data_IF_318021889517
#
_entry.id   IF_318021889517
#
_cell.length_a   1.000
_cell.length_b   1.000
_cell.length_c   1.000
_cell.angle_alpha   90.00
_cell.angle_beta   90.00
_cell.angle_gamma   90.00
#
_symmetry.space_group_name_H-M   'P 1'
#
loop_
_entity.id
_entity.type
_entity.pdbx_description
1 polymer ?
2 non-polymer ?
3 non-polymer ?
4 water ?
#
# COMPACT_ATOMS: atom_id res chain seq x y z
N UNK A 1 -17.45 -8.65 3.50
CA UNK A 1 -17.83 -8.25 4.88
C UNK A 1 -16.63 -7.72 5.65
N UNK A 2 -16.82 -6.62 6.39
CA UNK A 2 -15.76 -6.06 7.23
C UNK A 2 -15.69 -6.84 8.54
N UNK A 3 -14.56 -7.49 8.78
CA UNK A 3 -14.32 -8.20 10.04
C UNK A 3 -13.65 -7.31 11.10
N UNK A 4 -13.00 -6.22 10.67
CA UNK A 4 -12.45 -5.23 11.58
C UNK A 4 -13.60 -4.36 12.12
N UNK A 5 -13.44 -3.87 13.35
CA UNK A 5 -14.48 -3.07 14.01
C UNK A 5 -13.84 -1.98 14.85
N UNK A 6 -14.66 -1.01 15.23
CA UNK A 6 -14.22 0.13 16.01
C UNK A 6 -13.75 1.29 15.15
N UNK A 7 -13.35 2.36 15.82
CA UNK A 7 -12.90 3.58 15.17
C UNK A 7 -11.53 3.97 15.75
N UNK A 8 -10.45 3.86 14.98
CA UNK A 8 -10.38 3.25 13.64
C UNK A 8 -10.58 1.73 13.73
N UNK A 9 -10.72 1.12 12.57
CA UNK A 9 -11.00 -0.30 12.46
C UNK A 9 -9.81 -1.14 12.95
N UNK A 10 -10.09 -2.11 13.82
CA UNK A 10 -9.10 -3.01 14.39
C UNK A 10 -9.62 -4.45 14.39
N UNK A 11 -8.71 -5.41 14.44
CA UNK A 11 -9.04 -6.84 14.42
C UNK A 11 -8.15 -7.56 15.43
N UNK A 12 -8.75 -8.05 16.51
CA UNK A 12 -8.02 -8.79 17.55
C UNK A 12 -6.75 -8.07 18.00
N UNK A 13 -6.86 -6.77 18.22
CA UNK A 13 -5.77 -6.00 18.80
C UNK A 13 -4.71 -5.51 17.82
N UNK A 14 -5.03 -5.60 16.51
CA UNK A 14 -4.16 -5.15 15.43
C UNK A 14 -4.88 -4.10 14.57
N UNK A 15 -4.15 -3.08 14.17
CA UNK A 15 -4.70 -2.07 13.27
C UNK A 15 -4.98 -2.64 11.87
N UNK A 16 -6.12 -2.27 11.29
CA UNK A 16 -6.47 -2.70 9.94
C UNK A 16 -6.15 -1.65 8.86
N UNK A 17 -5.91 -2.15 7.65
CA UNK A 17 -5.75 -1.33 6.44
C UNK A 17 -6.67 -1.85 5.36
N UNK A 18 -7.34 -0.93 4.67
CA UNK A 18 -8.05 -1.27 3.45
C UNK A 18 -7.07 -1.24 2.26
N UNK A 19 -7.46 -1.94 1.19
CA UNK A 19 -6.68 -1.99 -0.03
C UNK A 19 -7.54 -1.82 -1.28
N UNK A 20 -6.93 -1.29 -2.34
CA UNK A 20 -7.49 -1.30 -3.69
C UNK A 20 -6.45 -1.66 -4.73
N UNK A 21 -6.76 -2.67 -5.55
CA UNK A 21 -5.90 -3.05 -6.67
C UNK A 21 -5.99 -1.91 -7.69
N UNK A 22 -4.84 -1.42 -8.15
CA UNK A 22 -4.77 -0.33 -9.12
C UNK A 22 -3.60 -0.56 -10.10
N UNK A 23 -3.56 0.26 -11.15
CA UNK A 23 -2.41 0.29 -12.03
C UNK A 23 -2.01 1.70 -12.32
N UNK A 24 -0.74 2.01 -12.06
CA UNK A 24 -0.17 3.30 -12.41
C UNK A 24 1.22 3.06 -12.98
N UNK A 25 1.50 3.61 -14.19
CA UNK A 25 2.79 3.46 -14.89
C UNK A 25 3.70 4.69 -14.79
N UNK A 26 3.29 5.72 -14.05
CA UNK A 26 4.14 6.89 -13.87
C UNK A 26 5.25 6.62 -12.86
N UNK A 27 6.35 7.37 -12.96
CA UNK A 27 7.49 7.19 -12.05
C UNK A 27 7.05 7.15 -10.58
N UNK A 28 6.18 8.07 -10.19
CA UNK A 28 5.63 8.11 -8.85
C UNK A 28 6.39 8.98 -7.85
N UNK A 29 5.76 9.16 -6.69
CA UNK A 29 6.12 10.23 -5.75
C UNK A 29 7.35 9.94 -4.90
N UNK A 30 7.96 8.76 -5.06
CA UNK A 30 9.24 8.44 -4.40
C UNK A 30 10.43 8.46 -5.37
N UNK A 31 10.21 8.87 -6.62
CA UNK A 31 11.30 8.98 -7.58
C UNK A 31 11.89 7.66 -8.04
N UNK A 32 11.08 6.59 -8.06
CA UNK A 32 11.57 5.26 -8.43
C UNK A 32 11.53 5.03 -9.94
N UNK A 33 12.35 5.84 -10.62
CA UNK A 33 12.62 5.68 -12.03
C UNK A 33 13.76 6.60 -12.42
N UNK A 34 14.21 6.54 -13.67
CA UNK A 34 15.30 7.42 -14.12
C UNK A 34 15.00 8.89 -13.84
N UNK A 35 16.03 9.62 -13.42
CA UNK A 35 15.87 10.99 -12.97
C UNK A 35 15.22 11.92 -14.02
N UNK A 36 15.62 11.79 -15.28
CA UNK A 36 15.11 12.67 -16.34
C UNK A 36 13.99 11.96 -17.09
N UNK A 37 12.77 12.33 -16.76
CA UNK A 37 11.55 11.73 -17.29
C UNK A 37 10.58 11.30 -16.20
N UNK A 38 9.49 10.70 -16.66
CA UNK A 38 8.37 10.28 -15.80
C UNK A 38 8.10 8.77 -15.91
N UNK A 39 9.15 8.01 -16.26
CA UNK A 39 9.07 6.56 -16.37
C UNK A 39 9.57 5.86 -15.10
N UNK A 40 9.05 4.66 -14.87
CA UNK A 40 9.53 3.77 -13.83
C UNK A 40 10.81 3.03 -14.25
N UNK A 41 11.49 2.45 -13.24
CA UNK A 41 12.53 1.46 -13.51
C UNK A 41 11.87 0.20 -14.08
N UNK A 42 12.68 -0.76 -14.50
CA UNK A 42 12.17 -2.00 -15.04
C UNK A 42 11.47 -2.90 -14.02
N UNK A 43 11.85 -2.76 -12.75
CA UNK A 43 11.35 -3.65 -11.67
C UNK A 43 9.99 -3.28 -11.09
N UNK A 44 9.55 -2.04 -11.27
CA UNK A 44 8.38 -1.59 -10.52
C UNK A 44 7.10 -2.36 -10.93
N UNK A 45 6.93 -2.58 -12.22
CA UNK A 45 5.65 -3.08 -12.75
C UNK A 45 5.24 -4.45 -12.22
N UNK A 46 6.23 -5.31 -11.96
CA UNK A 46 6.00 -6.67 -11.54
C UNK A 46 6.24 -6.89 -10.05
N UNK A 47 6.58 -5.83 -9.30
CA UNK A 47 6.87 -5.96 -7.87
C UNK A 47 5.64 -5.76 -6.99
N UNK A 48 5.76 -6.17 -5.73
CA UNK A 48 4.79 -5.86 -4.69
C UNK A 48 5.13 -4.46 -4.16
N UNK A 49 4.48 -3.46 -4.77
CA UNK A 49 4.63 -2.06 -4.41
C UNK A 49 3.26 -1.43 -4.23
N UNK A 50 3.25 -0.30 -3.54
CA UNK A 50 2.00 0.34 -3.12
C UNK A 50 2.09 1.85 -3.14
N UNK A 51 0.92 2.47 -3.30
CA UNK A 51 0.73 3.89 -3.05
C UNK A 51 0.04 4.04 -1.70
N UNK A 52 0.66 4.78 -0.77
CA UNK A 52 0.10 4.98 0.57
C UNK A 52 -0.79 6.22 0.64
N UNK A 53 -1.90 6.11 1.36
CA UNK A 53 -2.78 7.23 1.63
C UNK A 53 -1.96 8.42 2.18
N UNK A 54 -2.37 9.64 1.80
CA UNK A 54 -1.56 10.84 1.98
C UNK A 54 -0.92 11.01 3.36
N UNK A 55 -1.72 10.98 4.42
CA UNK A 55 -1.14 11.30 5.73
C UNK A 55 -0.14 10.25 6.21
N UNK A 56 -0.27 9.01 5.76
CA UNK A 56 0.77 8.00 6.01
C UNK A 56 2.00 8.19 5.12
N UNK A 57 1.78 8.50 3.85
CA UNK A 57 2.89 8.81 2.95
C UNK A 57 3.79 9.90 3.56
N UNK A 58 3.16 10.96 4.05
CA UNK A 58 3.85 12.07 4.69
C UNK A 58 2.86 12.90 5.51
N UNK A 59 3.07 12.98 6.82
CA UNK A 59 2.15 13.68 7.71
C UNK A 59 2.17 15.19 7.50
N UNK A 60 3.25 15.71 6.93
CA UNK A 60 3.36 17.10 6.56
C UNK A 60 2.76 17.42 5.19
N UNK A 61 2.03 16.47 4.60
CA UNK A 61 1.34 16.65 3.33
C UNK A 61 2.25 16.75 2.12
N UNK A 62 3.49 16.28 2.20
CA UNK A 62 4.35 16.30 1.02
C UNK A 62 3.80 15.39 -0.11
N UNK A 63 4.01 15.84 -1.35
CA UNK A 63 3.70 15.06 -2.54
C UNK A 63 4.91 14.42 -3.22
N UNK A 64 6.09 14.50 -2.58
CA UNK A 64 7.36 14.07 -3.16
C UNK A 64 8.28 13.72 -2.00
N UNK A 65 8.93 12.56 -2.05
CA UNK A 65 9.88 12.14 -1.02
C UNK A 65 9.28 12.23 0.38
N UNK A 66 8.12 11.62 0.53
CA UNK A 66 7.47 11.53 1.82
C UNK A 66 8.24 10.70 2.83
N UNK A 67 7.94 10.94 4.10
CA UNK A 67 8.49 10.19 5.24
C UNK A 67 8.59 8.69 5.00
N UNK A 68 7.52 8.10 4.46
CA UNK A 68 7.42 6.65 4.38
C UNK A 68 7.72 6.08 3.01
N UNK A 69 8.29 6.88 2.10
CA UNK A 69 8.85 6.33 0.87
C UNK A 69 9.88 5.24 1.20
N UNK A 70 9.79 4.12 0.50
CA UNK A 70 10.73 3.01 0.66
C UNK A 70 10.46 2.08 1.83
N UNK A 71 9.45 2.38 2.65
CA UNK A 71 9.13 1.55 3.80
C UNK A 71 8.35 0.34 3.32
N UNK A 72 8.64 -0.83 3.90
CA UNK A 72 7.90 -2.05 3.60
C UNK A 72 6.86 -2.35 4.67
N UNK A 73 5.66 -2.71 4.19
CA UNK A 73 4.49 -3.01 5.00
C UNK A 73 4.04 -4.43 4.69
N UNK A 74 4.02 -5.28 5.72
CA UNK A 74 3.50 -6.64 5.61
C UNK A 74 2.02 -6.65 5.90
N UNK A 75 1.22 -7.10 4.92
CA UNK A 75 -0.23 -7.18 5.04
C UNK A 75 -0.64 -8.62 5.27
N UNK A 76 -1.56 -8.84 6.21
CA UNK A 76 -2.14 -10.15 6.48
C UNK A 76 -3.65 -10.06 6.28
N UNK A 77 -4.23 -10.98 5.50
CA UNK A 77 -5.67 -10.91 5.23
C UNK A 77 -6.47 -11.31 6.46
N UNK A 78 -7.56 -10.60 6.71
CA UNK A 78 -8.49 -10.96 7.78
C UNK A 78 -9.50 -12.02 7.34
N UNK A 79 -9.66 -12.17 6.02
CA UNK A 79 -10.76 -12.93 5.44
C UNK A 79 -11.90 -12.04 4.94
N UNK A 80 -11.92 -10.78 5.36
CA UNK A 80 -12.97 -9.84 4.97
C UNK A 80 -12.62 -8.95 3.79
N UNK A 81 -13.55 -8.06 3.48
CA UNK A 81 -13.46 -7.13 2.36
C UNK A 81 -14.60 -6.13 2.51
N UNK A 82 -14.49 -4.96 1.88
CA UNK A 82 -15.57 -3.99 1.90
C UNK A 82 -16.66 -4.42 0.93
N UNK A 83 -17.92 -4.58 1.39
CA UNK A 83 -19.00 -5.03 0.49
C UNK A 83 -19.10 -4.19 -0.78
N UNK A 84 -19.16 -4.88 -1.92
CA UNK A 84 -19.26 -4.27 -3.22
C UNK A 84 -17.97 -3.63 -3.73
N UNK A 85 -16.87 -3.75 -2.99
CA UNK A 85 -15.59 -3.15 -3.31
C UNK A 85 -14.42 -4.14 -3.11
N UNK A 86 -14.71 -5.42 -3.24
CA UNK A 86 -13.74 -6.48 -3.04
C UNK A 86 -14.47 -7.82 -3.00
N UNK A 87 -13.77 -8.86 -2.58
CA UNK A 87 -14.37 -10.18 -2.52
C UNK A 87 -13.65 -11.11 -1.57
N UNK A 88 -14.21 -12.32 -1.41
CA UNK A 88 -13.70 -13.30 -0.43
C UNK A 88 -12.25 -13.73 -0.67
N UNK A 89 -11.55 -14.01 0.43
CA UNK A 89 -10.19 -14.53 0.42
C UNK A 89 -9.93 -15.36 1.68
N UNK A 90 -9.01 -16.33 1.58
CA UNK A 90 -8.59 -17.07 2.77
C UNK A 90 -7.97 -16.12 3.80
N UNK A 91 -8.29 -16.32 5.07
CA UNK A 91 -7.68 -15.55 6.17
C UNK A 91 -6.26 -16.03 6.38
N UNK A 92 -5.37 -15.10 6.70
CA UNK A 92 -4.01 -15.41 7.11
C UNK A 92 -2.98 -15.45 6.00
N UNK A 93 -3.38 -15.11 4.78
CA UNK A 93 -2.43 -14.94 3.69
C UNK A 93 -1.66 -13.65 3.91
N UNK A 94 -0.39 -13.62 3.51
CA UNK A 94 0.41 -12.43 3.72
C UNK A 94 1.52 -12.21 2.69
N UNK A 95 1.66 -10.95 2.29
CA UNK A 95 2.76 -10.51 1.43
C UNK A 95 3.19 -9.11 1.91
N UNK A 96 4.39 -8.72 1.52
CA UNK A 96 4.98 -7.44 1.90
C UNK A 96 5.11 -6.52 0.69
N UNK A 97 4.72 -5.25 0.86
CA UNK A 97 4.68 -4.25 -0.20
C UNK A 97 5.58 -3.09 0.18
N UNK A 98 6.40 -2.63 -0.76
CA UNK A 98 7.17 -1.40 -0.57
C UNK A 98 6.35 -0.18 -1.01
N UNK A 99 6.31 0.85 -0.17
CA UNK A 99 5.66 2.11 -0.56
C UNK A 99 6.57 2.84 -1.58
N UNK A 100 6.07 2.99 -2.80
CA UNK A 100 6.79 3.71 -3.85
C UNK A 100 6.03 4.92 -4.36
N UNK A 101 4.81 5.16 -3.87
CA UNK A 101 3.99 6.22 -4.44
C UNK A 101 2.99 6.72 -3.38
N UNK A 102 2.31 7.80 -3.75
CA UNK A 102 1.30 8.47 -2.94
C UNK A 102 -0.10 8.18 -3.50
N UNK A 103 -1.06 7.88 -2.62
CA UNK A 103 -2.50 7.91 -2.92
C UNK A 103 -3.05 9.22 -2.38
N UNK A 104 -3.22 10.24 -3.24
CA UNK A 104 -3.56 11.57 -2.73
C UNK A 104 -5.00 11.69 -2.26
N UNK A 105 -5.22 12.54 -1.27
CA UNK A 105 -6.56 12.84 -0.75
C UNK A 105 -7.29 13.86 -1.65
N UNK A 106 -7.68 13.37 -2.81
CA UNK A 106 -8.36 14.12 -3.85
C UNK A 106 -9.17 13.10 -4.67
N UNK A 107 -10.14 13.58 -5.45
CA UNK A 107 -10.84 12.71 -6.39
C UNK A 107 -9.78 12.05 -7.30
N UNK A 108 -9.87 10.75 -7.61
CA UNK A 108 -10.98 9.84 -7.29
C UNK A 108 -10.76 8.97 -6.03
N UNK A 109 -9.88 9.40 -5.11
CA UNK A 109 -9.53 8.60 -3.92
C UNK A 109 -10.17 9.11 -2.65
N UNK A 110 -11.17 9.97 -2.78
CA UNK A 110 -11.77 10.68 -1.66
C UNK A 110 -12.43 9.79 -0.60
N UNK A 111 -12.82 8.57 -0.96
CA UNK A 111 -13.44 7.66 -0.01
C UNK A 111 -12.43 6.80 0.75
N UNK A 112 -11.20 6.70 0.23
CA UNK A 112 -10.21 5.73 0.69
C UNK A 112 -8.94 6.32 1.32
N UNK A 113 -8.50 7.49 0.86
CA UNK A 113 -7.19 8.06 1.23
C UNK A 113 -7.32 9.38 1.97
N UNK A 114 -8.48 9.57 2.57
CA UNK A 114 -8.89 10.83 3.21
C UNK A 114 -8.70 10.88 4.74
N UNK A 115 -7.87 10.01 5.31
CA UNK A 115 -7.56 10.09 6.74
C UNK A 115 -7.01 11.47 7.07
N UNK A 116 -7.43 12.05 8.19
CA UNK A 116 -7.00 13.38 8.59
C UNK A 116 -5.66 13.47 9.30
N UNK A 117 -5.14 12.33 9.75
CA UNK A 117 -3.90 12.26 10.51
C UNK A 117 -3.16 10.98 10.14
N UNK A 118 -1.87 10.91 10.47
CA UNK A 118 -1.04 9.76 10.10
C UNK A 118 -1.49 8.48 10.78
N UNK A 119 -1.86 8.61 12.05
CA UNK A 119 -2.45 7.52 12.84
C UNK A 119 -3.76 8.02 13.45
N UNK A 120 -4.66 7.11 13.80
CA UNK A 120 -5.85 7.42 14.56
C UNK A 120 -7.01 8.00 13.77
N UNK A 121 -6.80 8.31 12.49
CA UNK A 121 -7.86 8.79 11.62
C UNK A 121 -8.60 7.67 10.92
N UNK A 122 -9.41 8.02 9.91
CA UNK A 122 -10.23 7.02 9.23
C UNK A 122 -10.56 7.50 7.82
N UNK A 123 -10.59 6.56 6.88
CA UNK A 123 -11.27 6.80 5.61
C UNK A 123 -12.78 6.57 5.76
N UNK A 124 -13.55 6.63 4.68
CA UNK A 124 -15.02 6.55 4.80
C UNK A 124 -15.51 5.17 5.22
N UNK A 125 -14.64 4.17 5.18
CA UNK A 125 -14.95 2.82 5.63
C UNK A 125 -14.35 2.48 7.01
N UNK A 126 -13.68 3.46 7.64
CA UNK A 126 -13.20 3.36 9.01
C UNK A 126 -11.71 3.04 9.22
N UNK A 127 -10.93 2.91 8.15
CA UNK A 127 -9.55 2.42 8.27
C UNK A 127 -8.53 3.55 8.43
N UNK A 128 -7.60 3.38 9.38
CA UNK A 128 -6.57 4.43 9.62
C UNK A 128 -5.47 4.45 8.57
N UNK A 129 -5.35 3.41 7.74
CA UNK A 129 -4.38 3.33 6.64
C UNK A 129 -5.07 2.71 5.43
N UNK A 130 -4.73 3.21 4.24
CA UNK A 130 -5.14 2.60 2.98
C UNK A 130 -3.94 2.46 2.06
N UNK A 131 -3.82 1.30 1.40
CA UNK A 131 -2.79 1.09 0.38
C UNK A 131 -3.43 0.73 -0.96
N UNK A 132 -3.08 1.46 -2.01
CA UNK A 132 -3.38 1.05 -3.38
C UNK A 132 -2.25 0.11 -3.78
N UNK A 133 -2.59 -1.10 -4.21
CA UNK A 133 -1.61 -2.13 -4.53
C UNK A 133 -1.45 -2.27 -6.05
N UNK A 134 -0.22 -2.10 -6.53
CA UNK A 134 0.01 -2.25 -7.97
C UNK A 134 -0.38 -3.66 -8.44
N UNK A 135 -1.19 -3.73 -9.50
CA UNK A 135 -1.78 -4.98 -9.99
C UNK A 135 -1.86 -5.09 -11.52
N UNK A 136 -1.09 -4.24 -12.20
CA UNK A 136 -1.13 -4.23 -13.65
C UNK A 136 -0.67 -5.53 -14.29
N UNK A 137 0.09 -6.34 -13.56
CA UNK A 137 0.54 -7.66 -14.02
C UNK A 137 -0.13 -8.80 -13.25
N UNK A 138 -1.24 -8.48 -12.57
CA UNK A 138 -2.04 -9.44 -11.81
C UNK A 138 -1.24 -10.10 -10.67
N UNK A 139 -0.22 -9.41 -10.17
CA UNK A 139 0.54 -9.96 -9.05
C UNK A 139 -0.31 -10.13 -7.78
N UNK A 140 -1.30 -9.26 -7.61
CA UNK A 140 -2.19 -9.34 -6.44
C UNK A 140 -3.43 -10.20 -6.72
N UNK A 141 -4.16 -9.94 -7.80
CA UNK A 141 -5.35 -10.75 -8.10
C UNK A 141 -5.00 -12.20 -8.46
N UNK A 142 -3.78 -12.46 -8.93
CA UNK A 142 -3.32 -13.82 -9.19
C UNK A 142 -3.31 -14.69 -7.95
N UNK A 143 -3.18 -14.05 -6.77
CA UNK A 143 -3.25 -14.74 -5.47
C UNK A 143 -4.68 -14.85 -4.93
N UNK A 144 -5.67 -14.41 -5.70
CA UNK A 144 -7.03 -14.39 -5.21
C UNK A 144 -7.33 -13.22 -4.28
N UNK A 145 -6.45 -12.23 -4.25
CA UNK A 145 -6.68 -11.02 -3.43
C UNK A 145 -7.45 -9.97 -4.24
N UNK A 146 -8.75 -9.86 -3.99
CA UNK A 146 -9.62 -8.84 -4.56
C UNK A 146 -9.92 -7.80 -3.47
N UNK A 147 -9.04 -6.80 -3.36
CA UNK A 147 -9.16 -5.74 -2.36
C UNK A 147 -9.43 -6.27 -0.94
N UNK A 148 -8.60 -7.18 -0.46
CA UNK A 148 -8.84 -7.75 0.86
C UNK A 148 -8.73 -6.70 1.98
N UNK A 149 -9.52 -6.89 3.02
CA UNK A 149 -9.29 -6.23 4.31
C UNK A 149 -8.05 -6.87 4.97
N UNK A 150 -7.18 -6.07 5.58
CA UNK A 150 -5.92 -6.58 6.13
C UNK A 150 -5.62 -6.01 7.51
N UNK A 151 -4.69 -6.66 8.21
CA UNK A 151 -3.93 -6.03 9.29
C UNK A 151 -2.51 -5.79 8.79
N UNK A 152 -1.83 -4.79 9.35
CA UNK A 152 -0.59 -4.29 8.77
C UNK A 152 0.49 -4.05 9.83
N UNK A 153 1.75 -4.16 9.41
CA UNK A 153 2.90 -3.93 10.27
C UNK A 153 4.10 -3.52 9.40
N UNK A 154 5.03 -2.76 9.97
CA UNK A 154 6.27 -2.40 9.30
C UNK A 154 7.29 -3.54 9.47
N UNK A 155 7.97 -3.89 8.37
CA UNK A 155 8.98 -4.94 8.34
C UNK A 155 10.20 -4.50 7.53
N UNK A 156 11.31 -5.21 7.69
CA UNK A 156 12.52 -5.01 6.91
C UNK A 156 12.34 -5.58 5.51
N UNK A 157 12.52 -4.72 4.50
CA UNK A 157 12.35 -5.11 3.10
C UNK A 157 13.24 -6.30 2.69
N UNK A 158 14.47 -6.31 3.16
CA UNK A 158 15.41 -7.37 2.75
C UNK A 158 14.97 -8.76 3.22
N UNK A 159 14.48 -8.83 4.45
CA UNK A 159 14.01 -10.09 5.01
C UNK A 159 12.88 -10.68 4.19
N UNK A 160 11.95 -9.83 3.77
CA UNK A 160 10.79 -10.27 2.99
C UNK A 160 11.14 -10.53 1.52
N UNK A 161 12.03 -9.72 0.95
CA UNK A 161 12.55 -9.95 -0.42
C UNK A 161 13.12 -11.38 -0.56
N UNK A 162 13.77 -11.86 0.50
CA UNK A 162 14.32 -13.22 0.49
C UNK A 162 13.26 -14.31 0.28
N UNK A 163 12.07 -14.13 0.87
CA UNK A 163 10.98 -15.09 0.72
C UNK A 163 10.22 -14.94 -0.61
N UNK A 164 10.13 -13.71 -1.12
CA UNK A 164 9.45 -13.43 -2.38
C UNK A 164 10.14 -12.25 -3.04
N UNK A 165 10.84 -12.54 -4.14
CA UNK A 165 11.66 -11.54 -4.79
C UNK A 165 10.84 -10.37 -5.34
N UNK A 166 9.53 -10.54 -5.49
CA UNK A 166 8.66 -9.44 -5.92
C UNK A 166 8.61 -8.31 -4.90
N UNK A 167 8.86 -8.58 -3.62
CA UNK A 167 9.01 -7.49 -2.64
C UNK A 167 10.38 -6.86 -2.88
N UNK A 168 10.47 -5.59 -3.27
CA UNK A 168 11.80 -4.99 -3.51
C UNK A 168 12.70 -4.97 -2.27
N UNK A 169 14.00 -5.09 -2.51
CA UNK A 169 15.02 -4.96 -1.48
C UNK A 169 15.35 -3.50 -1.17
N UNK A 170 16.01 -3.26 -0.05
CA UNK A 170 16.51 -1.94 0.26
C UNK A 170 17.48 -1.42 -0.81
N UNK A 171 18.31 -2.31 -1.38
CA UNK A 171 19.20 -1.95 -2.47
C UNK A 171 18.43 -1.38 -3.66
N UNK A 172 17.32 -2.00 -4.01
CA UNK A 172 16.46 -1.50 -5.08
C UNK A 172 15.92 -0.12 -4.77
N UNK A 173 15.45 0.09 -3.55
CA UNK A 173 14.96 1.43 -3.18
C UNK A 173 16.09 2.49 -3.29
N UNK A 174 17.35 2.07 -3.08
CA UNK A 174 18.48 2.96 -3.25
C UNK A 174 18.64 3.57 -4.63
N UNK A 175 18.04 2.95 -5.63
CA UNK A 175 17.96 3.50 -6.99
C UNK A 175 17.06 4.72 -7.11
N UNK A 176 16.09 4.85 -6.20
CA UNK A 176 15.07 5.89 -6.27
C UNK A 176 15.65 7.23 -5.83
N UNK A 177 15.19 8.31 -6.45
CA UNK A 177 15.74 9.63 -6.15
C UNK A 177 15.53 10.02 -4.68
N UNK A 178 14.43 9.59 -4.09
CA UNK A 178 14.13 9.97 -2.71
C UNK A 178 14.98 9.26 -1.66
N UNK A 179 15.71 8.22 -2.05
CA UNK A 179 16.68 7.58 -1.15
C UNK A 179 17.90 8.47 -0.86
N UNK A 180 18.06 9.53 -1.64
CA UNK A 180 19.24 10.42 -1.60
C UNK A 180 18.85 11.89 -1.54
X LIG B 1 -8.01 -3.34 21.07
X LIG B 1 -8.68 -2.92 20.08
X LIG B 1 -6.79 -3.53 20.93
X LIG B 1 -8.65 -3.58 22.41
X LIG C 1 -14.44 3.65 -5.14
X LIG C 1 -13.70 2.44 -5.29
X LIG C 1 -14.39 4.50 -6.40
X LIG C 1 -15.33 5.58 -6.27
X LIG C 1 -15.31 6.50 -7.35
X LIG C 1 -15.17 7.94 -6.84
X LIG C 1 -16.18 8.80 -7.37
X LIG D 1 -18.17 10.74 -2.04
X LIG D 1 -17.64 9.99 -3.11
X LIG D 1 -18.01 12.26 -2.17
X LIG D 1 -17.00 12.74 -3.06
X LIG D 1 -16.92 14.17 -3.17
X LIG D 1 -15.53 14.81 -3.05
X LIG D 1 -14.60 14.31 -3.98
#
# INVERSE_FOLDING_TARGET
NQKCSGNPRRYNGKSCASTTNYHDSHKGACGCGPASGDAQFGWNAGSFVAAASQMYFDSGNKGWCGQHCGQCIKLTTTGGYVPGQGGPVREGLSKTFMITNLCPNIYPNQDWCNQGSQYGGHNKYGYELHLDLENGRSQVTGMGWNNPETTWEVVNCDSEHNHDHRTPSNSMYGQCQCAHQ
ACT C O OXT CH3
PEG C1 O1 C2 O2 C3 C4 O4
PEG C1 O1 C2 O2 C3 C4 O4
#
